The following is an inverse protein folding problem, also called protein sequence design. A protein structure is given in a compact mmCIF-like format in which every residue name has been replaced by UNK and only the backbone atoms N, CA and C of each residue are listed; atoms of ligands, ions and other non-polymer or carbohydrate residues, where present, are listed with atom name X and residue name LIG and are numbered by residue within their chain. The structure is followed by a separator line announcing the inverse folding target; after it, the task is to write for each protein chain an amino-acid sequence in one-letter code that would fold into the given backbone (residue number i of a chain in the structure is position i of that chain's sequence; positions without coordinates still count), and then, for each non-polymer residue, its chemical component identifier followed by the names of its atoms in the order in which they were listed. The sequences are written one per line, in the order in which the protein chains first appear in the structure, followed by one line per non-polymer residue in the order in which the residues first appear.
data_IF_228690766081
#
_entry.id   IF_228690766081
#
_cell.length_a   1.000
_cell.length_b   1.000
_cell.length_c   1.000
_cell.angle_alpha   90.00
_cell.angle_beta   90.00
_cell.angle_gamma   90.00
#
_symmetry.space_group_name_H-M   'P 1'
#
loop_
_entity.id
_entity.type
_entity.pdbx_description
1 polymer ?
#
# COMPACT_ATOMS: atom_id res chain seq x y z
N UNK A 1 -2.60 27.04 7.97
CA UNK A 1 -3.93 25.61 8.14
C UNK A 1 -3.17 24.27 7.76
N UNK A 2 -2.46 23.63 7.95
CA UNK A 2 -2.00 22.37 7.48
C UNK A 2 -3.45 21.33 6.47
N UNK A 3 -2.98 21.29 5.41
CA UNK A 3 -4.54 20.86 4.56
C UNK A 3 -4.36 19.41 5.06
N UNK A 4 -5.40 18.46 5.68
CA UNK A 4 -5.45 17.55 6.39
C UNK A 4 -5.87 16.89 4.77
N UNK A 5 -4.76 16.14 4.08
CA UNK A 5 -5.57 15.11 2.89
C UNK A 5 -6.57 14.42 3.17
N UNK A 6 -7.62 14.75 2.66
CA UNK A 6 -8.65 13.84 2.28
C UNK A 6 -8.64 12.84 1.00
N UNK A 7 -8.69 11.44 1.86
CA UNK A 7 -8.46 10.50 1.22
C UNK A 7 -9.91 9.86 0.80
N UNK A 8 -10.35 10.30 -0.82
CA UNK A 8 -11.80 9.38 -1.09
C UNK A 8 -11.80 8.25 -1.61
N UNK A 9 -11.86 7.29 -1.17
CA UNK A 9 -11.84 6.44 -1.81
C UNK A 9 -13.35 5.29 -2.06
N UNK A 10 -13.66 5.07 -3.58
CA UNK A 10 -14.25 4.21 -3.70
C UNK A 10 -14.25 2.76 -3.42
N UNK A 11 -14.88 1.75 -3.00
CA UNK A 11 -14.82 0.66 -2.82
C UNK A 11 -16.31 -0.53 -2.73
N UNK A 12 -16.45 -1.58 -2.96
CA UNK A 12 -17.13 -2.55 -3.22
C UNK A 12 -17.48 -3.31 -1.83
N UNK A 13 -18.67 -3.52 -1.32
CA UNK A 13 -18.86 -4.12 0.15
C UNK A 13 -18.06 -5.26 0.63
N UNK A 14 -17.88 -6.18 -0.34
CA UNK A 14 -16.94 -7.23 -0.50
C UNK A 14 -15.69 -6.58 0.52
N UNK A 15 -14.97 -5.72 -0.30
CA UNK A 15 -13.61 -4.92 -0.17
C UNK A 15 -13.82 -4.21 1.31
N UNK A 16 -14.99 -3.76 1.44
CA UNK A 16 -15.44 -2.91 3.12
C UNK A 16 -15.09 -3.90 4.19
N UNK A 17 -15.67 -5.12 3.56
CA UNK A 17 -15.90 -6.11 4.73
C UNK A 17 -14.34 -6.68 5.11
N UNK A 18 -13.66 -6.78 4.16
CA UNK A 18 -12.25 -7.28 4.45
C UNK A 18 -11.02 -6.28 5.00
N UNK A 19 -11.68 -4.85 4.69
CA UNK A 19 -10.33 -3.76 5.18
C UNK A 19 -10.97 -3.87 7.01
N UNK A 20 -12.67 -3.78 7.25
CA UNK A 20 -12.79 -3.78 8.50
C UNK A 20 -12.29 -4.68 8.99
N UNK A 21 -12.33 -5.94 8.97
CA UNK A 21 -11.96 -7.25 9.94
C UNK A 21 -10.39 -6.87 9.78
N UNK A 22 -9.88 -6.85 8.87
CA UNK A 22 -8.07 -6.16 9.01
C UNK A 22 -8.11 -5.42 10.06
N UNK A 23 -8.92 -4.10 9.80
CA UNK A 23 -8.79 -3.06 11.02
C UNK A 23 -8.79 -3.58 12.18
N UNK A 24 -10.20 -4.53 12.10
CA UNK A 24 -10.33 -4.44 13.61
C UNK A 24 -9.24 -6.08 14.54
N UNK A 25 -8.54 -6.60 13.15
CA UNK A 25 -7.48 -7.72 14.27
C UNK A 25 -6.46 -6.77 14.02
N UNK A 26 -5.93 -5.53 13.60
CA UNK A 26 -4.93 -4.84 13.85
C UNK A 26 -5.26 -4.27 15.23
N UNK A 27 -6.70 -4.09 15.60
CA UNK A 27 -7.12 -3.14 16.62
C UNK A 27 -7.01 -1.79 16.42
N UNK A 28 -6.96 -1.50 15.29
CA UNK A 28 -7.11 0.09 14.62
C UNK A 28 -8.19 0.26 13.69
N UNK A 29 -8.54 1.88 13.48
CA UNK A 29 -10.05 2.28 12.43
C UNK A 29 -9.34 2.21 11.17
N UNK A 30 -10.28 1.93 10.49
CA UNK A 30 -10.60 1.12 9.02
C UNK A 30 -9.70 2.97 8.45
N UNK A 31 -9.96 3.31 8.75
CA UNK A 31 -9.41 4.83 7.90
C UNK A 31 -7.64 4.87 8.20
N UNK A 32 -7.31 4.85 9.57
CA UNK A 32 -5.86 4.39 9.62
C UNK A 32 -4.89 3.42 9.61
N UNK A 33 -5.69 2.09 9.24
CA UNK A 33 -5.59 1.19 8.54
C UNK A 33 -5.26 1.17 7.12
N UNK A 34 -5.96 1.83 6.44
CA UNK A 34 -5.54 2.17 5.01
C UNK A 34 -4.56 2.72 4.50
N UNK A 35 -4.50 3.98 5.74
CA UNK A 35 -3.51 4.72 5.29
C UNK A 35 -1.77 4.47 6.04
N UNK A 36 -1.79 3.98 6.69
CA UNK A 36 -0.51 2.64 7.21
C UNK A 36 -0.45 1.44 6.00
N UNK A 37 -1.07 0.86 5.79
CA UNK A 37 -1.01 -0.24 4.35
C UNK A 37 -0.51 0.62 3.24
N UNK A 38 -1.33 1.84 2.57
CA UNK A 38 -0.91 2.72 1.90
C UNK A 38 0.59 3.18 1.96
N UNK A 39 0.85 3.90 3.28
CA UNK A 39 1.90 4.15 3.64
C UNK A 39 2.98 3.29 3.16
N UNK A 40 2.87 1.87 3.91
CA UNK A 40 4.23 1.12 3.76
C UNK A 40 3.72 0.36 2.33
N UNK A 41 2.69 0.49 1.39
CA UNK A 41 3.03 -0.08 0.18
C UNK A 41 3.98 1.08 -0.57
N UNK A 42 3.81 2.31 -0.48
CA UNK A 42 4.30 3.35 -1.19
C UNK A 42 5.83 3.55 -1.16
N UNK A 43 6.09 3.19 0.31
CA UNK A 43 7.62 2.65 0.92
C UNK A 43 8.36 2.06 0.56
N UNK A 44 7.78 0.24 0.53
CA UNK A 44 7.60 -0.72 -0.77
C UNK A 44 7.97 -0.86 -1.83
N UNK A 45 7.84 -0.07 -2.62
CA UNK A 45 7.33 0.43 -3.77
C UNK A 45 9.08 1.84 -4.25
N UNK A 46 9.08 2.08 -3.11
CA UNK A 46 10.21 3.19 -3.62
C UNK A 46 11.41 2.17 -2.98
N UNK A 47 11.66 1.23 -2.18
CA UNK A 47 12.24 0.41 -2.02
C UNK A 47 12.89 -0.93 -3.03
N UNK A 48 11.79 -0.96 -3.64
CA UNK A 48 11.81 -2.23 -5.21
C UNK A 48 12.59 -1.23 -6.04
N UNK A 49 12.32 -0.16 -6.15
CA UNK A 49 13.10 0.78 -6.93
C UNK A 49 14.69 0.82 -6.76
N UNK A 50 15.41 0.75 -5.69
CA UNK A 50 16.41 0.91 -4.89
C UNK A 50 16.91 -0.09 -5.21
N UNK A 51 16.08 -1.50 -4.45
CA UNK A 51 16.62 -2.79 -4.09
C UNK A 51 16.41 -3.79 -5.44
N UNK A 52 16.35 -3.72 -7.00
CA UNK A 52 16.31 -4.11 -8.10
C UNK A 52 17.64 -4.00 -8.75
N UNK A 53 18.51 -4.74 -8.89
CA UNK A 53 19.76 -4.73 -9.72
C UNK A 53 19.48 -5.41 -10.63
N UNK A 54 18.91 -6.67 -10.55
CA UNK A 54 18.78 -8.00 -10.99
C UNK A 54 17.99 -8.01 -12.48
N UNK A 55 17.46 -6.65 -12.72
CA UNK A 55 16.64 -6.55 -14.25
C UNK A 55 17.71 -6.63 -15.32
N UNK A 56 18.91 -6.56 -15.34
CA UNK A 56 20.04 -6.08 -15.97
C UNK A 56 20.73 -7.65 -16.50
N UNK A 57 20.60 -8.48 -15.78
CA UNK A 57 21.33 -9.99 -16.28
C UNK A 57 19.81 -10.77 -17.26
N UNK A 58 19.52 -10.72 -18.16
CA UNK A 58 19.68 -11.54 -19.28
C UNK A 58 18.87 -10.89 -20.91
N UNK A 59 19.74 -11.33 -21.80
CA UNK A 59 20.86 -12.66 -21.74
C UNK A 59 21.45 -11.76 -23.02
N UNK A 60 22.93 -11.47 -22.99
CA UNK A 60 23.77 -11.52 -23.95
C UNK A 60 23.93 -12.55 -25.23
N UNK A 61 23.06 -12.69 -26.44
CA UNK A 61 23.20 -13.05 -27.23
C UNK A 61 24.42 -13.81 -27.54
N UNK A 62 25.04 -14.80 -27.52
CA UNK A 62 26.40 -15.28 -28.34
C UNK A 62 26.23 -16.69 -28.17
#
# INVERSE_FOLDING_TARGET
MSAVARFDLKMDVEEKEVISRAAALVGTTMAAFVRMAAKEKAHEGFTACRDNPMTLYLPIGA
#
